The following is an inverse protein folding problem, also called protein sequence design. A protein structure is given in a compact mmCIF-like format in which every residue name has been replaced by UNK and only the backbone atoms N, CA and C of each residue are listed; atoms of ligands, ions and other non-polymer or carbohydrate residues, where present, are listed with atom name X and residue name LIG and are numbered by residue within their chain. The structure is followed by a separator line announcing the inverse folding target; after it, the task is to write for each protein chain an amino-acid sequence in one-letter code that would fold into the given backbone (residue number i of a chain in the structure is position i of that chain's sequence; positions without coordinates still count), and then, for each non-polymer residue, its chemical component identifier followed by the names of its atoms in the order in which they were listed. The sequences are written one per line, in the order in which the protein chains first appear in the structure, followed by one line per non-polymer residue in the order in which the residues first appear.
data_IF_747581028152
#
_entry.id   IF_747581028152
#
_cell.length_a   1.000
_cell.length_b   1.000
_cell.length_c   1.000
_cell.angle_alpha   90.00
_cell.angle_beta   90.00
_cell.angle_gamma   90.00
#
_symmetry.space_group_name_H-M   'P 1'
#
loop_
_entity.id
_entity.type
_entity.pdbx_description
1 polymer ?
#
# COMPACT_ATOMS: atom_id res chain seq x y z
N UNK A 1 21.99 6.85 -4.90
CA UNK A 1 20.82 6.18 -5.10
C UNK A 1 20.73 6.75 -6.12
N UNK A 2 20.14 6.38 -7.28
CA UNK A 2 19.66 6.80 -8.60
C UNK A 2 18.41 8.21 -8.44
N UNK A 3 17.66 8.94 -9.28
CA UNK A 3 16.67 9.69 -8.92
C UNK A 3 14.95 8.06 -9.03
N UNK A 4 15.52 7.77 -10.04
CA UNK A 4 14.22 6.83 -10.37
C UNK A 4 14.32 5.85 -8.75
N UNK A 5 15.26 5.31 -8.82
CA UNK A 5 14.83 4.41 -7.62
C UNK A 5 14.43 4.43 -6.54
N UNK A 6 14.38 6.03 -5.96
CA UNK A 6 14.16 6.68 -5.16
C UNK A 6 12.60 7.13 -5.44
N UNK A 7 12.45 7.48 -6.58
CA UNK A 7 10.99 7.68 -6.67
C UNK A 7 10.24 6.62 -6.75
N UNK A 8 10.52 5.49 -7.27
CA UNK A 8 9.61 4.00 -7.11
C UNK A 8 9.67 3.91 -5.63
N UNK A 9 10.60 3.90 -4.80
CA UNK A 9 10.05 3.99 -3.00
C UNK A 9 9.46 4.96 -2.51
N UNK A 10 9.32 6.11 -3.12
CA UNK A 10 8.18 6.97 -2.63
C UNK A 10 6.99 6.45 -3.14
N UNK A 11 6.85 6.42 -4.38
CA UNK A 11 5.68 5.95 -4.92
C UNK A 11 4.85 4.45 -4.02
N UNK A 12 5.58 3.85 -3.69
CA UNK A 12 5.12 2.40 -3.33
C UNK A 12 5.07 2.90 -1.42
N UNK A 13 5.55 3.82 -1.02
CA UNK A 13 5.35 4.15 0.26
C UNK A 13 4.24 4.65 0.70
N UNK A 14 3.94 6.09 -0.58
CA UNK A 14 2.88 6.36 -0.53
C UNK A 14 1.40 5.60 -0.96
N UNK A 15 1.86 4.64 -1.73
CA UNK A 15 0.57 4.03 -2.38
C UNK A 15 0.26 3.28 -1.07
N UNK A 16 1.07 2.82 -0.01
CA UNK A 16 0.65 1.61 1.24
C UNK A 16 -0.04 2.88 1.69
N UNK A 17 0.23 4.03 2.20
CA UNK A 17 0.15 5.13 3.48
C UNK A 17 -1.35 5.57 2.86
N UNK A 18 -1.39 5.72 1.75
CA UNK A 18 -2.98 6.44 1.56
C UNK A 18 -4.06 5.23 0.90
N UNK A 19 -3.98 4.34 0.98
CA UNK A 19 -4.84 3.29 0.99
C UNK A 19 -5.35 2.96 2.29
N UNK A 20 -4.10 2.56 3.36
CA UNK A 20 -4.54 2.84 4.42
C UNK A 20 -5.57 3.33 4.95
N UNK A 21 -5.29 5.26 5.02
CA UNK A 21 -5.90 6.55 5.14
C UNK A 21 -7.24 6.18 4.53
N UNK A 22 -7.46 6.36 3.12
CA UNK A 22 -8.51 5.96 2.39
C UNK A 22 -9.92 5.77 2.55
N UNK A 23 -9.91 4.63 3.26
CA UNK A 23 -10.97 3.51 3.79
C UNK A 23 -11.64 4.28 5.03
N UNK A 24 -11.08 5.12 5.82
CA UNK A 24 -11.97 5.60 6.90
C UNK A 24 -13.50 5.76 6.49
N UNK A 25 -13.48 6.70 5.65
CA UNK A 25 -14.49 7.54 5.05
C UNK A 25 -15.52 6.64 4.02
N UNK A 26 -14.78 5.56 3.42
CA UNK A 26 -15.58 4.69 2.85
C UNK A 26 -16.34 3.42 3.17
N UNK A 27 -15.81 3.63 4.18
CA UNK A 27 -16.67 1.86 5.48
C UNK A 27 -18.23 2.31 5.22
N UNK A 28 -18.85 3.45 5.58
CA UNK A 28 -20.28 3.35 5.60
C UNK A 28 -20.69 2.42 3.89
N UNK A 29 -19.98 3.49 2.68
CA UNK A 29 -20.72 3.15 1.27
C UNK A 29 -20.69 1.47 0.96
N UNK A 30 -19.24 0.70 2.07
CA UNK A 30 -18.85 -0.30 1.63
C UNK A 30 -19.83 -1.23 1.85
N UNK A 31 -20.33 -0.82 3.42
CA UNK A 31 -21.00 -1.52 4.32
C UNK A 31 -22.02 -1.65 3.25
N UNK A 32 -22.83 -0.67 2.72
CA UNK A 32 -23.93 -0.38 2.38
C UNK A 32 -24.66 -1.37 0.73
N UNK A 33 -22.90 -1.00 -0.09
CA UNK A 33 -22.83 -1.55 -1.30
C UNK A 33 -22.80 -3.22 -1.18
N UNK A 34 -22.28 -3.67 -0.49
CA UNK A 34 -22.44 -4.93 -0.01
C UNK A 34 -23.44 -5.72 0.99
N UNK A 35 -24.55 -4.55 1.33
CA UNK A 35 -25.39 -5.35 2.43
C UNK A 35 -24.76 -5.85 3.79
N UNK A 36 -23.77 -5.30 4.05
CA UNK A 36 -23.26 -5.56 5.47
C UNK A 36 -23.36 -4.62 6.45
N UNK A 37 -23.04 -4.92 7.40
CA UNK A 37 -22.96 -4.44 8.54
C UNK A 37 -21.50 -3.66 8.94
N UNK A 38 -21.87 -2.01 8.77
CA UNK A 38 -20.01 -1.28 9.17
C UNK A 38 -18.85 -2.19 10.09
N UNK A 39 -19.89 -3.07 10.87
CA UNK A 39 -18.81 -3.68 11.93
C UNK A 39 -18.23 -5.04 11.32
N UNK A 40 -18.69 -5.69 10.18
CA UNK A 40 -17.93 -6.43 9.90
C UNK A 40 -17.11 -5.94 8.65
N UNK A 41 -17.15 -4.64 8.08
CA UNK A 41 -16.31 -3.74 7.00
C UNK A 41 -14.93 -3.82 8.01
N UNK A 42 -15.58 -3.10 9.18
CA UNK A 42 -14.23 -3.02 10.75
C UNK A 42 -13.48 -4.20 10.56
N UNK A 43 -14.27 -5.56 10.88
CA UNK A 43 -13.10 -6.36 10.58
C UNK A 43 -12.36 -7.34 9.64
N UNK A 44 -12.99 -6.78 8.95
CA UNK A 44 -12.15 -6.85 7.68
C UNK A 44 -11.00 -5.95 7.35
N UNK A 45 -11.35 -5.19 8.12
CA UNK A 45 -9.94 -3.75 7.78
C UNK A 45 -8.84 -4.22 9.38
N UNK A 46 -9.56 -4.83 10.19
CA UNK A 46 -8.47 -5.31 11.31
C UNK A 46 -8.14 -6.88 11.20
N UNK A 47 -8.38 -7.30 9.83
CA UNK A 47 -7.56 -8.79 9.31
C UNK A 47 -6.76 -8.11 8.06
N UNK A 48 -6.90 -6.85 7.35
CA UNK A 48 -5.60 -6.01 6.62
C UNK A 48 -4.85 -5.93 7.51
N UNK A 49 -4.91 -5.77 8.99
CA UNK A 49 -3.75 -4.99 9.50
C UNK A 49 -3.07 -5.96 10.58
N UNK A 50 -3.30 -7.58 10.56
CA UNK A 50 -2.88 -8.43 10.91
C UNK A 50 -2.08 -8.97 9.92
N UNK A 51 -2.77 -9.48 9.09
CA UNK A 51 -1.44 -10.02 8.15
C UNK A 51 -0.70 -9.06 7.35
N UNK A 52 -0.92 -7.40 7.75
CA UNK A 52 0.23 -6.51 7.08
C UNK A 52 1.14 -6.90 8.61
N UNK A 53 0.92 -7.05 9.43
CA UNK A 53 1.61 -7.34 10.70
C UNK A 53 2.70 -8.16 10.43
N UNK A 54 2.30 -9.45 10.80
CA UNK A 54 2.78 -10.90 10.08
C UNK A 54 3.37 -10.51 8.97
N UNK A 55 3.16 -10.12 7.99
CA UNK A 55 4.18 -9.90 6.69
C UNK A 55 5.42 -9.07 6.66
N UNK A 56 5.48 -7.94 7.60
CA UNK A 56 6.69 -6.67 7.84
C UNK A 56 7.92 -7.80 8.27
N UNK A 57 8.17 -8.75 9.34
CA UNK A 57 9.29 -9.33 9.59
C UNK A 57 9.28 -10.61 8.02
N UNK A 58 8.57 -11.22 7.82
CA UNK A 58 8.57 -12.62 6.35
C UNK A 58 9.39 -11.53 5.36
N UNK A 59 8.74 -10.27 4.73
CA UNK A 59 9.56 -9.61 3.46
C UNK A 59 10.46 -8.85 4.28
N UNK A 60 10.80 -8.59 5.34
CA UNK A 60 11.74 -8.29 5.89
C UNK A 60 13.36 -8.91 5.37
N UNK A 61 12.70 -10.41 6.15
CA UNK A 61 13.99 -11.32 5.97
C UNK A 61 14.15 -11.90 4.83
N UNK A 62 12.92 -12.31 3.52
CA UNK A 62 13.07 -12.46 2.40
C UNK A 62 13.90 -11.44 1.59
N UNK A 63 13.60 -9.99 1.55
CA UNK A 63 15.00 -9.07 1.50
C UNK A 63 15.84 -9.11 1.66
N UNK A 64 16.30 -9.98 2.97
CA UNK A 64 18.05 -9.83 2.83
C UNK A 64 18.56 -11.56 2.16
N UNK A 65 17.70 -12.15 2.13
CA UNK A 65 17.72 -13.30 1.27
C UNK A 65 17.83 -13.61 -0.36
N UNK A 66 16.74 -12.85 -0.87
CA UNK A 66 16.38 -12.95 -2.61
C UNK A 66 16.64 -11.32 -2.72
N UNK A 67 16.99 -10.88 -2.38
CA UNK A 67 17.24 -9.21 -2.55
C UNK A 67 16.17 -7.99 -2.56
N UNK A 68 16.93 -6.96 -1.74
CA UNK A 68 16.02 -6.16 -1.57
C UNK A 68 15.35 -5.29 -2.82
N UNK A 69 15.79 -5.48 -3.50
CA UNK A 69 14.90 -4.32 -5.17
C UNK A 69 14.20 -5.43 -5.75
N UNK A 70 14.00 -6.59 -5.57
CA UNK A 70 13.19 -8.16 -5.97
C UNK A 70 11.94 -7.99 -5.35
N UNK A 71 12.44 -7.66 -4.18
CA UNK A 71 11.55 -8.46 -3.02
C UNK A 71 10.20 -6.96 -3.08
N UNK A 72 10.81 -5.89 -3.09
CA UNK A 72 10.29 -4.70 -2.95
C UNK A 72 8.96 -4.82 -4.14
N UNK A 73 9.69 -4.86 -5.74
CA UNK A 73 9.01 -5.23 -6.98
C UNK A 73 7.93 -5.64 -6.96
N UNK A 74 8.17 -6.98 -5.77
CA UNK A 74 7.06 -8.35 -6.06
C UNK A 74 6.14 -7.55 -4.87
N UNK A 75 6.32 -7.00 -3.68
CA UNK A 75 5.70 -6.03 -2.78
C UNK A 75 5.06 -5.33 -3.27
N UNK A 76 4.98 -4.64 -3.77
CA UNK A 76 4.58 -3.59 -5.40
C UNK A 76 3.67 -4.03 -6.00
N UNK A 77 3.97 -5.02 -6.93
CA UNK A 77 3.04 -5.89 -7.49
C UNK A 77 1.92 -6.88 -6.56
N UNK A 78 2.07 -7.23 -6.04
CA UNK A 78 0.90 -8.26 -4.96
C UNK A 78 0.48 -7.13 -4.03
N UNK A 79 0.76 -5.96 -3.76
CA UNK A 79 -0.27 -4.73 -3.44
C UNK A 79 -1.36 -4.10 -4.53
N UNK A 80 -0.72 -3.67 -5.80
CA UNK A 80 -1.56 -3.45 -7.07
C UNK A 80 -2.41 -4.49 -7.38
N UNK A 81 -2.11 -5.81 -7.12
CA UNK A 81 -2.77 -7.17 -7.46
C UNK A 81 -4.10 -6.75 -6.48
N UNK A 82 -3.63 -6.97 -5.42
CA UNK A 82 -4.84 -7.14 -4.09
C UNK A 82 -5.76 -5.67 -4.17
N UNK A 83 -4.95 -4.45 -4.73
CA UNK A 83 -6.09 -3.50 -4.94
C UNK A 83 -6.92 -3.59 -5.80
N UNK A 84 -6.43 -4.18 -6.94
CA UNK A 84 -7.45 -4.36 -8.22
C UNK A 84 -8.14 -5.37 -7.98
N UNK A 85 -8.20 -6.69 -7.13
CA UNK A 85 -8.94 -7.24 -6.73
C UNK A 85 -10.18 -7.00 -5.91
N UNK A 86 -9.64 -6.34 -4.88
CA UNK A 86 -10.72 -5.89 -3.99
C UNK A 86 -11.44 -4.31 -4.73
N UNK A 87 -10.57 -3.79 -5.97
CA UNK A 87 -12.13 -2.94 -6.42
C UNK A 87 -12.82 -3.55 -7.54
N UNK A 88 -12.90 -4.72 -7.56
CA UNK A 88 -13.35 -6.10 -8.40
C UNK A 88 -14.70 -6.20 -7.44
N UNK A 89 -14.35 -6.06 -6.34
CA UNK A 89 -15.21 -7.26 -5.22
C UNK A 89 -16.23 -6.98 -5.32
N UNK A 90 -17.32 -7.83 -4.99
CA UNK A 90 -18.98 -7.96 -5.28
C UNK A 90 -19.73 -8.58 -3.99
N UNK A 91 -18.58 -8.91 -3.26
CA UNK A 91 -18.88 -9.76 -1.77
C UNK A 91 -18.00 -9.30 -0.48
N UNK A 92 -18.08 -9.02 0.56
CA UNK A 92 -17.18 -9.16 1.70
C UNK A 92 -16.10 -10.26 2.20
N UNK A 93 -16.46 -11.42 1.80
CA UNK A 93 -15.38 -11.96 1.50
C UNK A 93 -14.76 -12.34 0.52
N UNK A 94 -14.71 -12.17 -1.14
CA UNK A 94 -13.98 -11.36 -1.44
C UNK A 94 -13.27 -10.12 -1.56
N UNK A 95 -13.53 -9.27 -0.99
CA UNK A 95 -13.44 -7.92 -0.44
C UNK A 95 -12.02 -8.27 0.77
N UNK A 96 -12.66 -9.36 1.85
CA UNK A 96 -11.65 -9.95 2.72
C UNK A 96 -10.20 -10.66 1.96
N UNK A 97 -10.33 -11.58 1.39
CA UNK A 97 -9.38 -12.13 0.67
C UNK A 97 -8.48 -11.22 -0.31
N UNK A 98 -9.11 -10.26 -1.31
CA UNK A 98 -8.82 -9.33 -1.86
C UNK A 98 -7.53 -8.57 -1.12
N UNK A 99 -8.22 -8.21 0.02
CA UNK A 99 -7.39 -7.31 1.02
C UNK A 99 -6.04 -7.95 2.43
N UNK A 100 -6.16 -9.32 2.48
CA UNK A 100 -5.08 -10.37 3.08
C UNK A 100 -4.27 -10.37 1.92
N UNK A 101 -3.93 -10.38 0.46
CA UNK A 101 -3.52 -10.31 -0.80
C UNK A 101 -2.73 -9.00 -0.61
N UNK A 102 -3.17 -7.79 -0.05
CA UNK A 102 -2.87 -6.38 -0.33
C UNK A 102 -1.93 -6.12 0.96
N UNK A 103 -2.49 -6.72 1.88
CA UNK A 103 -2.04 -6.82 3.22
C UNK A 103 -0.62 -7.30 3.44
N UNK A 104 -0.22 -8.66 2.63
CA UNK A 104 1.04 -9.04 2.02
C UNK A 104 1.72 -8.37 1.29
N UNK A 105 1.41 -8.12 0.27
CA UNK A 105 2.53 -6.36 -0.49
C UNK A 105 2.42 -5.25 0.39
N UNK A 106 1.70 -5.04 1.09
CA UNK A 106 2.06 -3.41 2.05
C UNK A 106 2.85 -3.78 3.12
N UNK A 107 3.39 -5.18 3.83
CA UNK A 107 4.24 -5.45 4.32
C UNK A 107 5.67 -5.07 4.00
N UNK A 108 5.97 -5.19 2.69
CA UNK A 108 7.45 -4.66 2.25
C UNK A 108 7.37 -3.21 1.89
N UNK A 109 6.26 -2.49 1.90
CA UNK A 109 6.37 -0.94 0.88
C UNK A 109 7.06 0.00 1.90
N UNK A 110 6.90 -0.10 3.39
CA UNK A 110 7.49 0.80 4.18
C UNK A 110 9.20 0.42 4.29
N UNK A 111 8.78 -0.91 5.44
CA UNK A 111 10.51 -1.37 5.45
C UNK A 111 11.40 -1.74 4.73
N UNK A 112 10.96 -2.16 3.63
CA UNK A 112 12.14 -2.69 2.55
C UNK A 112 12.61 -1.52 1.81
N UNK A 113 11.56 -0.56 1.87
CA UNK A 113 11.68 1.17 1.60
C UNK A 113 13.16 1.39 2.05
N UNK A 114 12.89 1.62 3.69
CA UNK A 114 14.02 2.04 4.33
C UNK A 114 15.37 1.27 4.38
N UNK A 115 15.68 -0.44 4.44
CA UNK A 115 16.20 -0.78 3.96
C UNK A 115 16.86 -1.06 3.44
N UNK A 116 16.34 -0.33 1.48
CA UNK A 116 16.86 -0.02 0.72
C UNK A 116 18.04 1.17 0.78
N UNK A 117 17.28 2.33 1.48
CA UNK A 117 17.95 3.43 1.59
C UNK A 117 19.47 3.16 2.45
N UNK A 118 19.35 2.62 3.26
CA UNK A 118 20.05 2.07 4.12
C UNK A 118 21.49 1.37 3.95
N UNK A 119 21.19 0.51 2.76
CA UNK A 119 22.08 0.05 1.95
C UNK A 119 22.57 0.91 0.91
N UNK A 120 21.71 2.07 0.44
CA UNK A 120 21.77 2.32 -0.95
C UNK A 120 22.30 3.85 -0.82
N UNK A 121 22.35 4.54 -0.08
CA UNK A 121 22.44 5.43 0.48
C UNK A 121 23.91 5.80 1.21
N UNK A 122 24.73 6.97 0.60
CA UNK A 122 25.77 7.68 1.14
C UNK A 122 25.67 8.04 2.91
N UNK A 123 26.48 7.69 3.64
CA UNK A 123 25.99 7.74 5.20
C UNK A 123 25.37 9.52 5.63
N UNK A 124 26.71 10.51 4.61
CA UNK A 124 26.03 11.72 4.78
C UNK A 124 24.48 12.21 4.41
N UNK A 125 24.10 11.30 3.57
CA UNK A 125 22.90 11.62 2.98
C UNK A 125 21.74 10.93 3.03
N UNK A 126 21.56 9.43 4.00
CA UNK A 126 21.46 8.57 4.69
C UNK A 126 19.69 9.29 5.40
N UNK A 127 20.26 10.17 6.17
CA UNK A 127 19.10 11.10 7.15
C UNK A 127 18.26 11.60 5.69
N UNK A 128 18.58 12.52 4.98
CA UNK A 128 17.53 13.28 3.73
C UNK A 128 16.69 12.23 2.80
N UNK A 129 17.26 11.00 2.53
CA UNK A 129 16.44 9.92 1.98
C UNK A 129 15.42 8.83 3.10
N UNK A 130 15.65 8.78 4.37
CA UNK A 130 14.63 8.32 5.06
C UNK A 130 13.87 9.57 5.75
N UNK A 131 14.02 10.52 5.80
CA UNK A 131 13.36 12.04 6.15
C UNK A 131 12.32 11.87 4.70
N UNK A 132 12.51 11.92 3.77
CA UNK A 132 11.67 12.06 2.40
C UNK A 132 10.37 11.13 1.84
N UNK A 133 11.01 9.34 2.56
CA UNK A 133 10.62 8.22 2.46
C UNK A 133 9.13 8.47 3.97
N UNK A 134 10.05 8.96 5.01
CA UNK A 134 8.90 9.34 6.31
C UNK A 134 7.81 10.70 5.40
N UNK A 135 8.17 11.29 5.17
CA UNK A 135 7.95 12.70 4.52
C UNK A 135 6.59 12.40 3.77
N UNK A 136 6.55 11.31 2.78
CA UNK A 136 5.82 10.62 1.77
C UNK A 136 5.01 10.10 2.87
N UNK A 137 5.14 9.26 3.43
CA UNK A 137 4.40 8.41 4.03
C UNK A 137 3.30 9.03 4.90
N UNK A 138 3.89 10.41 6.01
CA UNK A 138 3.32 11.19 6.19
C UNK A 138 2.10 11.92 5.47
N UNK A 139 2.17 12.26 4.34
CA UNK A 139 1.70 12.43 3.10
C UNK A 139 0.35 12.02 2.62
N UNK A 140 0.55 10.63 2.72
CA UNK A 140 -0.37 9.62 2.10
C UNK A 140 -1.58 9.12 3.24
N UNK A 141 -1.27 8.97 4.47
CA UNK A 141 -2.04 9.74 5.50
C UNK A 141 -2.41 10.93 5.65
N UNK A 142 -1.76 11.79 5.44
CA UNK A 142 -3.23 13.03 5.66
C UNK A 142 -3.87 12.90 4.49
N UNK A 143 -3.73 13.05 3.45
CA UNK A 143 -4.24 13.19 1.91
C UNK A 143 -5.89 11.78 1.71
N UNK A 144 -5.19 10.51 2.11
CA UNK A 144 -5.90 9.62 2.38
C UNK A 144 -7.67 10.32 3.02
N UNK A 145 -7.75 10.70 3.82
CA UNK A 145 -9.78 10.56 4.31
C UNK A 145 -9.71 11.54 3.58
N UNK A 146 -8.94 12.71 3.06
CA UNK A 146 -10.03 13.83 2.51
C UNK A 146 -10.23 13.05 0.74
N UNK A 147 -9.00 12.50 0.31
CA UNK A 147 -9.11 12.07 -1.29
C UNK A 147 -10.38 10.65 -1.11
N UNK A 148 -10.48 9.77 0.14
CA UNK A 148 -11.87 8.83 0.13
C UNK A 148 -12.76 9.51 0.37
N UNK A 149 -13.23 10.47 0.97
CA UNK A 149 -14.32 11.37 1.35
C UNK A 149 -15.27 11.89 -0.67
N UNK A 150 -13.93 12.46 -0.99
CA UNK A 150 -14.41 13.06 -2.33
C UNK A 150 -14.61 11.97 -3.54
N UNK A 151 -14.02 10.66 -2.97
CA UNK A 151 -13.97 9.64 -3.97
C UNK A 151 -15.85 9.39 -3.64
N UNK A 152 -15.68 8.99 -2.65
CA UNK A 152 -17.34 8.02 -1.85
C UNK A 152 -18.54 9.26 -2.42
N UNK A 153 -18.26 10.39 -2.77
CA UNK A 153 -19.17 11.33 -2.61
C UNK A 153 -19.30 11.55 -4.16
N UNK A 154 -19.06 11.36 -5.10
CA UNK A 154 -18.61 11.47 -6.27
C UNK A 154 -18.78 10.19 -7.46
N UNK A 155 -17.79 9.29 -6.71
CA UNK A 155 -17.93 8.02 -7.73
C UNK A 155 -18.04 7.01 -6.29
N UNK A 156 -18.09 5.58 -7.04
CA UNK A 156 -18.36 4.62 -6.08
C UNK A 156 -16.95 3.88 -4.99
N UNK A 157 -17.00 3.74 -4.19
CA UNK A 157 -16.07 3.17 -3.12
C UNK A 157 -14.73 2.40 -3.70
N UNK A 158 -15.08 1.49 -5.03
CA UNK A 158 -14.11 0.71 -5.85
C UNK A 158 -12.85 1.36 -6.07
N UNK A 159 -13.25 3.23 -6.45
CA UNK A 159 -12.27 3.47 -6.86
C UNK A 159 -11.45 3.98 -5.77
N UNK A 160 -11.70 3.87 -4.98
CA UNK A 160 -10.68 4.18 -3.41
C UNK A 160 -9.11 3.09 -3.61
N UNK A 161 -10.08 1.57 -4.30
CA UNK A 161 -8.85 0.66 -4.55
C UNK A 161 -8.12 0.60 -5.65
N UNK A 162 -8.91 1.07 -6.72
CA UNK A 162 -8.50 1.18 -8.44
C UNK A 162 -7.40 2.90 -8.59
N UNK A 163 -7.25 3.20 -7.80
CA UNK A 163 -6.04 4.55 -7.42
C UNK A 163 -4.60 3.98 -7.47
N UNK A 164 -4.69 3.25 -6.57
CA UNK A 164 -3.72 2.31 -6.43
C UNK A 164 -3.04 1.81 -7.81
N UNK A 165 -3.73 0.90 -8.49
CA UNK A 165 -3.40 0.01 -9.29
C UNK A 165 -2.05 0.92 -10.78
N UNK A 166 -2.51 2.27 -11.13
CA UNK A 166 -1.84 2.80 -11.78
C UNK A 166 -0.39 2.80 -11.29
N UNK A 167 -0.80 3.46 -9.82
CA UNK A 167 0.66 4.19 -8.94
C UNK A 167 1.61 2.02 -8.90
N UNK A 168 1.29 1.24 -8.78
CA UNK A 168 1.71 0.30 -8.69
C UNK A 168 2.65 0.04 -9.97
N UNK A 169 1.76 -0.62 -11.03
CA UNK A 169 1.85 -0.64 -12.15
C UNK A 169 3.48 0.69 -12.48
N UNK A 170 3.20 1.60 -12.53
CA UNK A 170 4.33 3.05 -12.56
C UNK A 170 5.78 2.59 -11.59
N UNK A 171 5.38 2.53 -10.69
CA UNK A 171 6.50 2.11 -9.22
C UNK A 171 7.24 0.83 -9.78
N UNK A 172 6.83 -0.24 -10.33
CA UNK A 172 7.33 -1.58 -10.31
C UNK A 172 7.90 -1.14 -12.07
N UNK A 173 7.82 -0.32 -12.81
CA UNK A 173 8.52 -0.26 -14.22
C UNK A 173 9.65 0.67 -13.85
N UNK A 174 9.36 1.41 -12.90
CA UNK A 174 10.61 2.70 -12.55
C UNK A 174 12.14 1.36 -12.13
N UNK A 175 11.31 0.52 -10.98
CA UNK A 175 12.43 -0.29 -10.05
C UNK A 175 12.96 -1.65 -11.48
N UNK A 176 12.64 -1.86 -12.77
CA UNK A 176 12.86 -2.37 -13.64
C UNK A 176 13.56 -1.93 -14.88
N UNK A 177 14.05 -1.12 -14.37
CA UNK A 177 15.03 -0.42 -15.77
C UNK A 177 15.39 1.02 -14.92
#
# INVERSE_FOLDING_TARGET
MSGRLLLALMLGVFMGALDNAILAPALPAIAEDLGTGVDRITLAFSIYSVFYAVSVPILGRLSDLLGYGRVYGVSMALFAGGSALAALSQSLEMLVAARVIQAVGAGGLFPVAQAIVGVVAPEERRGAYLGQILGVFALGNVLGPNLGGFIVERASWHWVFWINVPIGIFGVLLLAG
#
